data_IF_077095321624
#
_entry.id   IF_077095321624
#
_cell.length_a   1.000
_cell.length_b   1.000
_cell.length_c   1.000
_cell.angle_alpha   90.00
_cell.angle_beta   90.00
_cell.angle_gamma   90.00
#
_symmetry.space_group_name_H-M   'P 1'
#
loop_
_entity.id
_entity.type
_entity.pdbx_description
1 polymer ?
#
# COMPACT_ATOMS: atom_id res chain seq x y z
N UNK A 1 13.27 3.80 -9.06
CA UNK A 1 14.33 2.40 -8.99
C UNK A 1 14.94 2.50 -6.82
N UNK A 2 14.80 1.61 -6.52
CA UNK A 2 15.12 1.02 -5.08
C UNK A 2 16.64 1.53 -5.15
N UNK A 3 17.38 3.03 -4.10
CA UNK A 3 18.84 2.24 -4.02
C UNK A 3 19.54 1.06 -3.72
N UNK A 4 20.55 0.98 -4.18
CA UNK A 4 21.34 -0.68 -3.69
C UNK A 4 21.54 -0.69 -1.80
N UNK A 5 21.61 0.68 -0.87
CA UNK A 5 21.35 0.43 0.13
C UNK A 5 20.35 -0.01 0.53
N UNK A 6 19.19 0.49 0.57
CA UNK A 6 18.24 -0.57 0.45
C UNK A 6 17.85 -1.96 0.33
N UNK A 7 17.97 -2.22 -1.02
CA UNK A 7 18.29 -3.61 -1.33
C UNK A 7 19.43 -5.12 -0.48
N UNK A 8 20.05 -4.19 -0.64
CA UNK A 8 21.38 -4.71 0.36
C UNK A 8 21.22 -5.10 2.02
N UNK A 9 20.45 -4.42 2.50
CA UNK A 9 19.88 -3.91 4.17
C UNK A 9 18.69 -5.16 4.21
N UNK A 10 17.66 -4.81 3.03
CA UNK A 10 16.44 -5.70 3.01
C UNK A 10 17.13 -7.28 3.03
N UNK A 11 17.94 -7.50 1.87
CA UNK A 11 18.44 -8.82 2.43
C UNK A 11 18.97 -9.90 3.52
N UNK A 12 19.97 -8.45 4.46
CA UNK A 12 20.28 -8.57 5.54
C UNK A 12 19.31 -8.85 6.41
N UNK A 13 18.43 -7.90 6.61
CA UNK A 13 17.28 -8.23 7.27
C UNK A 13 16.31 -9.61 7.15
N UNK A 14 16.38 -9.76 5.84
CA UNK A 14 15.71 -10.91 5.92
C UNK A 14 16.15 -12.43 6.08
N UNK A 15 17.71 -12.48 5.84
CA UNK A 15 18.46 -13.49 6.68
C UNK A 15 19.17 -13.44 7.97
N UNK A 16 18.02 -12.26 8.76
CA UNK A 16 18.37 -12.03 10.53
C UNK A 16 20.14 -11.43 10.59
N UNK A 17 20.58 -11.10 10.32
CA UNK A 17 21.80 -10.14 9.92
C UNK A 17 21.66 -8.74 10.88
N UNK A 18 20.71 -8.44 10.63
CA UNK A 18 20.44 -6.69 11.07
C UNK A 18 19.21 -7.13 11.65
N UNK A 19 18.72 -5.85 12.66
CA UNK A 19 17.35 -5.74 13.05
C UNK A 19 16.13 -4.77 11.99
N UNK A 20 14.90 -4.70 12.67
CA UNK A 20 14.15 -3.81 11.75
C UNK A 20 14.57 -2.47 12.05
N UNK A 21 14.97 -2.10 13.16
CA UNK A 21 15.53 -0.69 13.77
C UNK A 21 16.79 -0.40 12.70
N UNK A 22 17.78 -0.99 12.64
CA UNK A 22 19.45 -1.15 11.84
C UNK A 22 18.24 -0.59 9.92
N UNK A 23 17.23 -1.51 9.46
CA UNK A 23 17.02 -1.61 8.27
C UNK A 23 16.19 -0.29 8.44
N UNK A 24 15.11 0.30 9.56
CA UNK A 24 14.62 1.49 8.97
C UNK A 24 15.75 2.99 8.98
N UNK A 25 16.77 2.48 9.91
CA UNK A 25 17.76 3.63 9.83
C UNK A 25 18.34 3.99 7.99
N UNK A 26 18.73 2.70 7.44
CA UNK A 26 18.75 2.52 6.19
C UNK A 26 17.71 3.84 5.54
N UNK A 27 16.81 3.05 5.37
CA UNK A 27 15.47 3.56 4.81
C UNK A 27 15.33 5.20 4.97
N UNK A 28 15.53 5.40 6.27
CA UNK A 28 15.98 7.02 6.87
C UNK A 28 16.66 7.61 5.95
N UNK A 29 17.63 7.13 5.77
CA UNK A 29 18.74 7.74 5.37
C UNK A 29 18.82 8.27 3.54
N UNK A 30 18.23 6.98 2.83
CA UNK A 30 18.02 6.83 1.35
C UNK A 30 16.33 7.92 1.02
N UNK A 31 15.99 8.09 2.05
CA UNK A 31 14.68 8.71 1.87
C UNK A 31 14.72 10.20 2.03
N UNK A 32 15.69 10.74 3.21
CA UNK A 32 16.29 11.83 3.25
C UNK A 32 17.04 12.26 2.29
N UNK A 33 18.08 11.62 1.59
CA UNK A 33 18.63 11.97 0.40
C UNK A 33 18.15 12.05 -0.94
N UNK A 34 16.53 11.48 -0.85
CA UNK A 34 15.62 11.41 -2.17
C UNK A 34 15.32 12.71 -1.97
N UNK A 35 15.09 13.05 -0.72
CA UNK A 35 13.77 14.33 -0.60
C UNK A 35 14.59 15.57 -0.81
N UNK A 36 15.82 15.75 -0.49
CA UNK A 36 17.66 16.52 -0.66
C UNK A 36 17.48 16.94 -2.05
N UNK A 37 17.31 15.67 -3.14
CA UNK A 37 17.51 15.59 -4.78
C UNK A 37 16.46 16.15 -5.29
N UNK A 38 15.34 15.66 -4.99
CA UNK A 38 13.65 16.26 -5.37
C UNK A 38 13.54 18.11 -4.93
N UNK A 39 14.15 17.86 -3.90
CA UNK A 39 14.14 19.97 -3.69
C UNK A 39 14.96 20.28 -4.27
N UNK A 40 16.14 20.32 -4.79
CA UNK A 40 17.43 20.61 -5.11
C UNK A 40 16.83 20.56 -6.80
N UNK A 41 16.07 19.52 -7.32
CA UNK A 41 15.48 20.08 -8.85
C UNK A 41 14.15 20.76 -8.66
N UNK A 42 13.78 21.44 -7.94
CA UNK A 42 12.54 22.45 -7.40
C UNK A 42 11.42 21.84 -7.85
N UNK A 43 11.10 20.13 -7.48
CA UNK A 43 10.02 19.85 -7.18
C UNK A 43 9.39 20.48 -6.19
N UNK A 44 7.86 20.91 -6.11
CA UNK A 44 7.31 21.56 -4.95
C UNK A 44 6.63 20.50 -3.84
N UNK A 45 6.46 19.19 -4.69
CA UNK A 45 6.03 18.16 -3.93
C UNK A 45 7.13 17.06 -3.81
N UNK A 46 7.34 16.22 -2.49
CA UNK A 46 8.47 15.70 -2.16
C UNK A 46 7.58 14.53 -1.74
N UNK A 47 7.98 12.87 -2.03
CA UNK A 47 7.83 11.83 -1.45
C UNK A 47 9.21 11.21 -0.52
N UNK A 48 8.57 9.90 -0.19
CA UNK A 48 9.64 9.08 -0.01
C UNK A 48 10.35 7.63 -0.79
N UNK A 49 9.58 8.32 -2.31
CA UNK A 49 9.87 7.26 -2.99
C UNK A 49 9.32 5.85 -2.86
N UNK A 50 7.90 5.96 -2.17
CA UNK A 50 7.99 4.32 -1.26
C UNK A 50 9.44 3.39 -0.80
N UNK A 51 10.14 3.70 -0.70
CA UNK A 51 11.29 2.76 -0.47
C UNK A 51 10.91 1.60 0.72
N UNK A 52 10.34 2.37 1.65
CA UNK A 52 9.69 0.98 2.83
C UNK A 52 8.83 0.18 2.04
N UNK A 53 8.07 0.31 0.97
CA UNK A 53 7.30 -0.46 0.56
C UNK A 53 8.06 -1.94 0.05
N UNK A 54 7.16 -3.27 0.33
CA UNK A 54 7.35 -4.30 -0.12
C UNK A 54 6.49 -4.87 -1.79
N UNK A 55 5.16 -4.23 -1.37
CA UNK A 55 3.79 -4.67 -2.60
C UNK A 55 3.42 -2.92 -2.15
N UNK A 56 3.10 -2.23 -3.51
CA UNK A 56 2.29 -0.77 -3.75
C UNK A 56 1.28 -0.67 -2.83
N UNK A 57 0.45 -1.74 -2.89
CA UNK A 57 -1.12 -2.07 -2.09
C UNK A 57 -1.21 -2.52 -1.13
N UNK A 58 -0.49 -3.98 -1.03
CA UNK A 58 -0.18 -5.00 0.06
C UNK A 58 0.25 -3.95 1.22
N UNK A 59 0.79 -3.88 1.31
CA UNK A 59 1.30 -3.33 2.31
C UNK A 59 0.24 -1.85 3.11
N UNK A 60 -0.04 -0.96 2.20
CA UNK A 60 -1.12 -0.53 2.79
C UNK A 60 -2.42 -1.10 3.22
N UNK A 61 -3.07 -2.01 2.61
CA UNK A 61 -4.07 -2.82 3.01
C UNK A 61 -4.10 -3.43 3.76
N UNK A 62 -2.68 -4.05 4.05
CA UNK A 62 -2.58 -4.60 5.99
C UNK A 62 -2.86 -3.57 7.01
N UNK A 63 -2.87 -2.31 6.57
CA UNK A 63 -3.25 -1.57 7.52
C UNK A 63 -4.88 -1.42 8.12
N UNK A 64 -5.64 -2.33 7.86
CA UNK A 64 -6.96 -2.14 7.87
C UNK A 64 -7.44 -3.62 8.84
N UNK A 65 -8.43 -4.10 9.56
CA UNK A 65 -8.85 -5.23 10.05
C UNK A 65 -9.19 -5.95 9.25
N UNK A 66 -9.01 -7.07 9.64
CA UNK A 66 -10.55 -7.66 8.46
C UNK A 66 -9.82 -8.00 7.08
N UNK A 67 -8.76 -7.61 6.61
CA UNK A 67 -8.08 -7.97 5.44
C UNK A 67 -6.11 -8.72 6.12
N UNK A 68 -5.99 -9.83 4.93
CA UNK A 68 -4.83 -10.44 5.32
C UNK A 68 -4.48 -10.90 4.05
N UNK A 69 -3.26 -11.53 4.12
CA UNK A 69 -2.50 -11.53 2.71
C UNK A 69 -2.32 -13.26 2.85
N UNK A 70 -2.55 -13.12 1.31
CA UNK A 70 -2.22 -15.28 0.85
C UNK A 70 -1.49 -14.77 -0.21
N UNK A 71 -0.18 -16.13 0.56
CA UNK A 71 0.48 -16.42 -0.72
C UNK A 71 0.42 -17.68 -1.33
N UNK A 72 0.63 -17.15 -3.06
CA UNK A 72 0.43 -18.44 -4.08
C UNK A 72 1.51 -18.78 -4.30
N UNK A 73 1.51 -20.06 -5.09
CA UNK A 73 2.59 -19.89 -6.49
C UNK A 73 1.75 -20.32 -7.49
N UNK A 74 2.20 -19.65 -8.49
CA UNK A 74 1.47 -19.71 -10.02
C UNK A 74 2.59 -19.45 -10.73
N UNK A 75 2.19 -20.35 -11.87
CA UNK A 75 2.62 -20.53 -13.11
C UNK A 75 2.86 -19.80 -14.01
N UNK A 76 3.87 -18.66 -14.62
CA UNK A 76 3.50 -17.75 -15.06
C UNK A 76 5.33 -17.78 -16.35
N UNK A 77 4.53 -18.25 -17.98
CA UNK A 77 5.44 -18.60 -18.88
C UNK A 77 6.34 -19.60 -18.52
N UNK A 78 6.05 -20.43 -17.86
CA UNK A 78 7.10 -21.57 -17.81
C UNK A 78 7.96 -21.65 -16.21
N UNK A 79 7.79 -20.20 -15.59
CA UNK A 79 8.41 -20.03 -14.32
C UNK A 79 7.36 -19.45 -13.41
N UNK A 80 7.85 -20.64 -12.09
CA UNK A 80 7.13 -20.84 -11.01
C UNK A 80 7.25 -19.35 -10.00
N UNK A 81 6.50 -18.65 -10.02
CA UNK A 81 6.13 -17.77 -9.29
C UNK A 81 5.55 -17.48 -7.71
N UNK A 82 6.55 -17.27 -6.99
CA UNK A 82 5.31 -16.94 -5.62
C UNK A 82 4.83 -15.50 -5.93
N UNK A 83 3.08 -14.86 -5.29
CA UNK A 83 2.86 -13.85 -5.47
C UNK A 83 1.92 -13.92 -4.46
N UNK A 84 1.92 -12.75 -3.91
CA UNK A 84 0.71 -12.53 -2.39
C UNK A 84 -0.33 -11.66 -3.25
N UNK A 85 -1.45 -11.88 -2.57
CA UNK A 85 -2.78 -11.20 -3.42
C UNK A 85 -3.45 -10.81 -1.70
N UNK A 86 -4.43 -10.19 -1.57
CA UNK A 86 -5.02 -9.44 -0.28
C UNK A 86 -6.47 -10.57 -0.65
N UNK A 87 -6.77 -10.85 1.00
CA UNK A 87 -8.07 -11.69 1.20
C UNK A 87 -8.59 -10.79 2.45
N UNK A 88 -10.20 -11.09 2.17
CA UNK A 88 -10.87 -10.27 3.18
C UNK A 88 -11.34 -11.50 4.09
N UNK A 89 -11.07 -11.56 5.38
CA UNK A 89 -10.94 -12.88 6.20
C UNK A 89 -11.95 -12.28 7.37
N UNK A 90 -12.58 -10.75 7.59
CA UNK A 90 -13.38 -10.04 8.71
C UNK A 90 -14.01 -8.70 8.32
N UNK A 91 -14.32 -8.35 9.14
CA UNK A 91 -15.29 -7.21 9.02
C UNK A 91 -13.91 -6.10 8.99
N UNK A 92 -13.76 -5.42 7.68
CA UNK A 92 -12.53 -4.16 7.21
C UNK A 92 -12.98 -3.29 8.40
N UNK A 93 -12.36 -2.76 8.81
CA UNK A 93 -11.88 -1.27 9.68
C UNK A 93 -10.95 -1.04 9.25
N UNK A 94 -10.60 0.51 10.05
CA UNK A 94 -9.44 1.23 10.19
C UNK A 94 -9.23 1.61 11.74
N UNK A 95 -8.52 0.69 12.34
CA UNK A 95 -8.65 1.09 14.17
C UNK A 95 -6.69 2.58 14.75
N UNK A 96 -7.74 3.62 14.83
CA UNK A 96 -6.97 4.71 14.95
C UNK A 96 -5.95 4.80 16.38
N UNK A 97 -6.23 3.52 17.04
CA UNK A 97 -5.75 3.32 18.26
C UNK A 97 -4.53 2.70 17.94
N UNK A 98 -4.45 1.94 16.90
CA UNK A 98 -3.30 0.97 16.75
C UNK A 98 -1.75 1.92 16.23
N UNK A 99 -0.93 1.63 16.08
CA UNK A 99 0.20 2.18 15.78
C UNK A 99 0.31 1.45 14.10
N UNK A 100 -0.26 2.47 13.19
CA UNK A 100 0.48 2.35 11.71
C UNK A 100 1.27 2.62 11.10
N UNK A 101 2.14 1.63 10.32
CA UNK A 101 3.77 2.11 9.59
C UNK A 101 3.52 2.77 8.46
N UNK A 102 2.10 3.07 7.97
CA UNK A 102 2.26 4.55 6.85
C UNK A 102 1.98 5.49 7.52
N UNK A 103 1.62 6.00 8.76
CA UNK A 103 1.58 7.30 9.39
C UNK A 103 2.57 6.96 9.92
N UNK A 104 3.67 6.55 10.50
CA UNK A 104 4.70 6.82 10.67
C UNK A 104 6.12 6.93 9.92
N UNK A 105 5.70 6.54 8.76
CA UNK A 105 6.51 6.94 7.11
C UNK A 105 6.18 8.44 7.04
N UNK A 106 4.57 8.52 7.00
CA UNK A 106 3.83 9.88 6.98
C UNK A 106 5.10 10.67 7.48
N UNK A 107 4.80 10.72 8.97
CA UNK A 107 5.36 11.44 10.27
C UNK A 107 7.14 12.35 9.72
N UNK A 108 7.75 10.77 9.52
CA UNK A 108 8.82 11.29 8.83
C UNK A 108 9.52 12.02 7.47
N UNK A 109 8.55 11.43 6.25
CA UNK A 109 8.37 12.40 5.30
C UNK A 109 8.03 13.66 5.68
N UNK A 110 7.28 13.80 6.39
CA UNK A 110 6.57 15.22 6.74
C UNK A 110 7.87 16.27 7.94
N UNK A 111 8.16 15.25 8.44
CA UNK A 111 8.91 16.08 8.83
C UNK A 111 10.79 16.83 8.44
N UNK A 112 10.98 15.78 7.16
CA UNK A 112 11.68 16.23 6.15
C UNK A 112 11.88 17.31 5.40
N UNK A 113 10.02 17.30 4.84
CA UNK A 113 9.39 18.77 4.47
C UNK A 113 9.51 19.96 4.56
N UNK A 114 9.18 19.85 6.24
CA UNK A 114 8.98 20.71 6.63
C UNK A 114 10.38 21.68 6.81
N UNK A 115 11.77 21.23 6.58
CA UNK A 115 13.35 21.84 6.76
C UNK A 115 13.56 22.60 5.11
N UNK A 116 12.22 22.91 4.34
CA UNK A 116 12.43 23.53 3.01
C UNK A 116 11.19 24.35 2.78
N UNK A 117 11.30 25.78 2.71
CA UNK A 117 10.40 26.86 2.48
C UNK A 117 9.80 26.36 1.02
N UNK A 118 8.31 26.37 1.47
CA UNK A 118 7.04 26.47 -0.19
C UNK A 118 7.70 24.25 -0.54
N UNK A 119 7.93 23.71 -0.01
CA UNK A 119 7.87 22.39 -0.49
C UNK A 119 6.53 21.23 0.96
N UNK A 120 5.95 20.53 -0.05
CA UNK A 120 4.85 19.63 0.70
C UNK A 120 5.53 18.21 0.39
N UNK A 121 5.11 17.33 1.51
CA UNK A 121 5.30 16.45 1.65
C UNK A 121 3.83 15.57 0.79
N UNK A 122 4.16 14.95 -0.23
CA UNK A 122 3.04 13.55 -0.64
C UNK A 122 3.01 12.55 -0.28
N UNK A 123 1.79 12.08 -0.14
CA UNK A 123 1.54 10.60 -0.01
C UNK A 123 1.11 10.26 -0.55
N UNK A 124 1.33 8.72 -0.98
CA UNK A 124 0.61 8.05 -2.00
C UNK A 124 -0.25 6.72 -1.02
N UNK A 125 -1.29 6.29 -1.98
CA UNK A 125 -1.89 5.24 -0.96
C UNK A 125 -2.80 4.43 -2.29
N UNK A 126 -3.20 3.01 -1.98
CA UNK A 126 -3.28 2.34 -3.41
C UNK A 126 -5.45 2.80 -2.93
N UNK A 127 -5.77 2.53 -4.18
CA UNK A 127 -7.16 2.73 -4.04
C UNK A 127 -7.84 1.43 -3.42
N UNK A 128 -9.23 1.44 -2.90
CA UNK A 128 -10.00 0.81 -2.63
C UNK A 128 -10.49 -0.61 -3.33
N UNK A 129 -10.12 -0.22 -4.55
CA UNK A 129 -10.75 -1.15 -5.72
C UNK A 129 -9.67 -2.68 -5.80
N UNK A 130 -8.53 -2.13 -4.63
CA UNK A 130 -7.65 -3.72 -4.78
C UNK A 130 -7.82 -4.38 -4.35
N UNK A 131 -8.87 -4.24 -2.97
CA UNK A 131 -9.48 -5.47 -2.38
C UNK A 131 -10.45 -6.25 -3.16
N UNK A 132 -11.48 -5.95 -3.79
CA UNK A 132 -12.15 -6.34 -4.28
C UNK A 132 -11.75 -7.48 -5.79
N UNK A 133 -10.69 -6.81 -6.54
CA UNK A 133 -9.71 -7.52 -7.01
C UNK A 133 -8.97 -8.46 -6.96
N UNK A 134 -8.42 -8.57 -5.79
CA UNK A 134 -7.43 -9.39 -5.21
C UNK A 134 -8.53 -10.63 -4.52
N UNK A 135 -9.48 -9.80 -3.55
CA UNK A 135 -10.21 -11.22 -3.48
C UNK A 135 -11.56 -11.94 -4.11
N UNK A 136 -11.74 -11.24 -5.18
CA UNK A 136 -12.86 -11.77 -5.69
C UNK A 136 -12.35 -12.39 -7.22
N UNK A 137 -11.88 -11.77 -7.78
CA UNK A 137 -11.45 -11.51 -9.02
C UNK A 137 -10.19 -12.47 -9.46
N UNK A 138 -8.63 -12.49 -8.29
CA UNK A 138 -7.62 -13.09 -8.60
C UNK A 138 -7.53 -14.33 -7.59
N UNK A 139 -8.71 -14.48 -6.39
CA UNK A 139 -8.66 -15.45 -5.57
C UNK A 139 -9.82 -16.47 -6.15
N UNK A 140 -11.26 -15.61 -6.65
CA UNK A 140 -12.30 -16.58 -7.51
C UNK A 140 -13.30 -16.61 -6.47
N UNK A 141 -12.93 -16.35 -5.28
CA UNK A 141 -13.94 -16.28 -3.83
C UNK A 141 -15.30 -15.47 -4.72
N UNK A 142 -16.16 -16.24 -3.68
CA UNK A 142 -17.61 -15.78 -4.89
C UNK A 142 -17.92 -15.31 -3.23
N UNK A 143 -17.65 -14.95 -2.16
CA UNK A 143 -18.44 -14.51 -0.85
C UNK A 143 -17.12 -14.61 0.23
N UNK A 144 -17.24 -13.45 1.35
CA UNK A 144 -16.44 -13.54 2.29
C UNK A 144 -16.51 -13.81 3.42
N UNK A 145 -15.76 -14.16 4.50
CA UNK A 145 -16.78 -14.92 5.77
C UNK A 145 -17.24 -14.42 6.65
N UNK A 146 -17.02 -12.77 6.80
CA UNK A 146 -17.72 -11.81 7.68
C UNK A 146 -19.05 -11.80 6.52
N UNK A 147 -19.21 -11.47 5.72
CA UNK A 147 -20.48 -10.21 4.39
C UNK A 147 -20.75 -11.48 4.26
N UNK A 148 -20.56 -12.70 3.52
CA UNK A 148 -20.95 -13.28 2.68
C UNK A 148 -21.21 -12.81 1.56
N UNK A 149 -22.07 -13.11 0.50
CA UNK A 149 -22.24 -12.48 -0.41
C UNK A 149 -22.78 -10.99 -0.12
N UNK A 150 -23.18 -10.33 1.13
CA UNK A 150 -23.49 -9.05 0.93
C UNK A 150 -22.48 -7.82 0.68
N UNK A 151 -22.23 -7.92 -0.74
CA UNK A 151 -20.80 -6.72 -1.13
C UNK A 151 -20.99 -5.20 -0.74
N UNK A 152 -22.28 -4.94 -0.94
CA UNK A 152 -22.64 -3.63 -0.39
C UNK A 152 -22.01 -3.46 0.92
N UNK A 153 -22.50 -4.04 1.51
CA UNK A 153 -21.98 -3.76 3.36
C UNK A 153 -20.31 -3.92 3.27
N UNK A 154 -19.57 -4.62 2.84
CA UNK A 154 -18.02 -4.68 1.97
C UNK A 154 -18.05 -3.26 1.24
N UNK A 155 -18.59 -2.46 0.47
CA UNK A 155 -18.11 -1.64 0.36
C UNK A 155 -18.23 -0.12 1.06
N UNK A 156 -19.49 -0.19 1.78
CA UNK A 156 -19.44 0.26 2.68
C UNK A 156 -18.37 0.42 3.79
N UNK A 157 -17.89 -0.78 4.47
CA UNK A 157 -16.79 -0.86 5.36
C UNK A 157 -15.85 -0.08 5.00
N UNK A 158 -15.46 -0.99 3.66
CA UNK A 158 -13.58 -0.39 3.10
C UNK A 158 -14.28 1.39 2.68
N UNK A 159 -15.29 2.20 2.41
CA UNK A 159 -15.16 3.12 2.33
C UNK A 159 -14.67 3.98 3.56
N UNK A 160 -15.46 3.45 4.48
CA UNK A 160 -15.25 3.80 5.96
C UNK A 160 -14.02 3.81 6.64
N UNK A 161 -13.79 2.74 6.38
CA UNK A 161 -12.39 2.57 6.82
C UNK A 161 -11.16 3.60 5.98
N UNK A 162 -11.15 3.45 4.70
CA UNK A 162 -10.48 4.63 3.64
C UNK A 162 -10.44 6.24 4.68
N UNK A 163 -12.11 7.08 4.86
CA UNK A 163 -12.33 7.63 5.43
C UNK A 163 -11.55 8.08 6.40
N UNK A 164 -12.29 7.09 7.27
CA UNK A 164 -10.97 7.03 8.83
C UNK A 164 -9.31 6.91 8.91
N UNK A 165 -9.01 6.82 7.57
CA UNK A 165 -7.50 6.46 7.74
C UNK A 165 -6.95 7.95 6.96
N UNK A 166 -7.57 8.24 5.93
CA UNK A 166 -7.92 9.86 5.66
C UNK A 166 -7.40 11.13 6.22
N UNK A 167 -8.91 10.89 7.26
CA UNK A 167 -8.80 11.32 8.89
C UNK A 167 -7.54 11.69 9.60
N UNK A 168 -6.77 10.34 9.48
CA UNK A 168 -5.69 10.18 10.50
C UNK A 168 -4.71 10.65 10.24
N UNK A 169 -4.55 10.35 8.95
CA UNK A 169 -3.18 11.39 7.62
C UNK A 169 -3.36 13.03 8.23
N UNK A 170 -4.70 13.35 7.82
CA UNK A 170 -5.18 14.40 8.22
C UNK A 170 -4.27 15.25 9.55
N UNK A 171 -4.98 14.45 10.90
CA UNK A 171 -4.75 14.90 11.97
C UNK A 171 -2.91 15.00 12.52
N UNK A 172 -2.51 14.04 11.46
CA UNK A 172 -0.96 13.48 11.17
C UNK A 172 -0.57 15.06 10.38
N UNK A 173 -1.01 16.18 10.10
CA UNK A 173 -1.00 17.37 8.82
C UNK A 173 -0.49 17.04 7.26
N UNK A 174 -1.02 15.77 7.09
CA UNK A 174 -0.94 15.03 5.70
C UNK A 174 -2.45 16.49 5.17
N UNK A 175 -1.88 17.36 3.62
CA UNK A 175 -2.74 17.98 3.20
C UNK A 175 -2.44 17.39 1.33
N UNK A 176 -1.80 16.49 1.09
CA UNK A 176 -1.91 16.14 -0.28
C UNK A 176 -1.57 14.67 0.32
N UNK A 177 -3.19 14.06 -0.67
CA UNK A 177 -2.71 12.45 -0.82
C UNK A 177 -3.14 12.52 -2.09
N UNK A 178 -2.35 11.39 -2.88
CA UNK A 178 -2.79 10.63 -4.15
C UNK A 178 -3.29 9.10 -3.97
N UNK A 179 -4.32 8.99 -4.32
CA UNK A 179 -4.84 8.02 -4.49
C UNK A 179 -4.48 7.05 -5.63
N UNK A 180 -3.64 5.84 -5.98
CA UNK A 180 -3.47 5.27 -6.53
C UNK A 180 -4.22 3.79 -7.15
N UNK A 181 -5.17 4.11 -8.29
CA UNK A 181 -6.05 3.22 -8.84
C UNK A 181 -5.71 2.50 -9.79
N UNK A 182 -5.23 1.71 -10.40
CA UNK A 182 -4.75 0.76 -11.25
C UNK A 182 -5.92 -0.25 -11.94
N UNK A 183 -7.08 -0.23 -10.95
CA UNK A 183 -7.97 -1.23 -10.99
C UNK A 183 -8.97 -0.59 -12.55
N UNK A 184 -9.08 0.45 -12.93
CA UNK A 184 -9.47 0.65 -13.59
C UNK A 184 -9.08 0.28 -15.32
N UNK A 185 -7.78 -0.08 -15.55
CA UNK A 185 -7.30 -0.94 -16.71
C UNK A 185 -7.90 -2.28 -17.19
N UNK A 186 -8.51 -2.36 -15.64
CA UNK A 186 -9.41 -3.75 -15.96
C UNK A 186 -10.76 -3.78 -16.50
N UNK A 187 -11.21 -2.24 -16.64
CA UNK A 187 -12.64 -2.41 -16.73
C UNK A 187 -12.36 -2.15 -18.79
N UNK A 188 -11.27 -1.86 -19.31
CA UNK A 188 -11.05 -1.83 -20.75
C UNK A 188 -10.60 -2.96 -21.55
N UNK A 189 -10.26 -3.87 -20.89
CA UNK A 189 -9.94 -5.44 -21.30
C UNK A 189 -10.96 -6.01 -21.29
N UNK A 190 -11.12 -6.45 -22.49
CA UNK A 190 -11.99 -7.67 -23.14
C UNK A 190 -12.06 -8.86 -22.58
N UNK A 191 -11.04 -9.30 -22.11
CA UNK A 191 -9.86 -10.69 -21.44
C UNK A 191 -10.86 -10.62 -20.17
N UNK A 192 -10.10 -9.57 -19.59
CA UNK A 192 -10.71 -9.81 -18.16
C UNK A 192 -12.31 -9.39 -17.87
N UNK A 193 -12.87 -8.70 -18.88
CA UNK A 193 -14.67 -8.48 -18.51
C UNK A 193 -15.32 -10.03 -18.75
N UNK A 194 -14.64 -10.76 -20.21
CA UNK A 194 -15.67 -12.02 -20.41
C UNK A 194 -15.41 -13.20 -19.10
N UNK A 195 -13.97 -12.96 -18.29
CA UNK A 195 -14.03 -13.61 -17.17
C UNK A 195 -14.56 -13.27 -16.23
N UNK A 196 -14.81 -11.85 -15.75
CA UNK A 196 -15.67 -11.31 -14.79
C UNK A 196 -17.09 -11.62 -15.24
N UNK A 197 -17.42 -11.96 -16.49
CA UNK A 197 -19.27 -12.07 -16.80
C UNK A 197 -19.26 -13.97 -16.37
N UNK A 198 -18.10 -14.55 -16.67
CA UNK A 198 -18.12 -16.06 -16.39
C UNK A 198 -18.23 -16.11 -14.71
N UNK A 199 -17.71 -15.12 -13.86
CA UNK A 199 -18.10 -15.81 -12.71
C UNK A 199 -19.64 -15.40 -11.59
N UNK A 200 -20.53 -14.76 -12.93
CA UNK A 200 -21.80 -14.40 -12.26
C UNK A 200 -22.13 -12.88 -11.49
#
# INVERSE_FOLDING_TARGET
IRPEAIKNARKDFKEGKITREELTKVEDKEIAALVEKEVAHKLPYVTDGEFRRRWWHLDWLKEFDGFETKHLTKEINGTINEIELGVVTGKVFYDKNKKHPEVEAWDYLHSLAQKYEGVTAKKCISGPNMIFIDHFLQLGNKETPYYGTNVEALIDDVAKAYQDAIADFYDHGCRYIQIDDTSWTYLIDETFLKKVDALG
#
